data_IF_192455177472
#
_entry.id   IF_192455177472
#
_cell.length_a   1.000
_cell.length_b   1.000
_cell.length_c   1.000
_cell.angle_alpha   90.00
_cell.angle_beta   90.00
_cell.angle_gamma   90.00
#
_symmetry.space_group_name_H-M   'P 1'
#
loop_
_entity.id
_entity.type
_entity.pdbx_description
1 polymer ?
#
# COMPACT_ATOMS: atom_id res chain seq x y z
N UNK A 1 -43.50 -21.68 -9.03
CA UNK A 1 -41.81 -21.74 -8.44
C UNK A 1 -40.51 -20.93 -9.17
N UNK A 2 -40.46 -20.57 -9.08
CA UNK A 2 -39.23 -19.39 -9.40
C UNK A 2 -38.84 -18.53 -8.03
N UNK A 3 -37.99 -19.28 -7.42
CA UNK A 3 -37.26 -18.28 -6.62
C UNK A 3 -35.95 -18.35 -7.22
N UNK A 4 -35.43 -16.73 -7.69
CA UNK A 4 -34.44 -16.14 -8.32
C UNK A 4 -33.27 -16.03 -6.78
N UNK A 5 -32.01 -16.59 -6.52
CA UNK A 5 -31.19 -16.98 -5.47
C UNK A 5 -30.04 -16.13 -5.99
N UNK A 6 -30.16 -15.02 -6.88
CA UNK A 6 -28.80 -14.41 -7.14
C UNK A 6 -28.60 -13.16 -6.73
N UNK A 7 -29.40 -12.52 -5.93
CA UNK A 7 -28.94 -10.66 -5.75
C UNK A 7 -28.34 -10.44 -4.59
N UNK A 8 -27.45 -11.13 -3.52
CA UNK A 8 -26.34 -10.90 -2.50
C UNK A 8 -25.18 -11.23 -3.39
N UNK A 9 -24.93 -11.92 -4.42
CA UNK A 9 -23.68 -11.87 -4.52
C UNK A 9 -22.50 -10.57 -5.56
N UNK A 10 -23.61 -10.03 -6.41
CA UNK A 10 -22.95 -8.85 -7.57
C UNK A 10 -22.90 -7.72 -6.51
N UNK A 11 -23.43 -7.47 -5.60
CA UNK A 11 -23.00 -6.05 -4.74
C UNK A 11 -21.53 -5.89 -3.73
N UNK A 12 -20.80 -7.11 -3.67
CA UNK A 12 -20.11 -7.09 -3.00
C UNK A 12 -19.09 -7.02 -4.17
N UNK A 13 -19.35 -8.03 -5.41
CA UNK A 13 -18.26 -7.47 -6.56
C UNK A 13 -17.99 -6.44 -6.95
N UNK A 14 -18.89 -5.95 -7.85
CA UNK A 14 -19.34 -4.09 -7.86
C UNK A 14 -18.24 -3.42 -6.85
N UNK A 15 -18.86 -3.53 -5.22
CA UNK A 15 -18.30 -2.49 -4.63
C UNK A 15 -16.30 -2.87 -4.37
N UNK A 16 -15.91 -3.83 -4.70
CA UNK A 16 -14.53 -4.39 -4.58
C UNK A 16 -13.90 -3.44 -6.24
N UNK A 17 -14.06 -3.83 -6.71
CA UNK A 17 -13.83 -3.50 -8.04
C UNK A 17 -14.18 -1.92 -8.08
N UNK A 18 -14.82 -1.21 -7.96
CA UNK A 18 -14.93 0.20 -7.91
C UNK A 18 -14.01 0.92 -6.57
N UNK A 19 -13.72 0.13 -5.65
CA UNK A 19 -12.59 0.05 -4.84
C UNK A 19 -11.09 0.32 -5.52
N UNK A 20 -10.89 -0.42 -5.77
CA UNK A 20 -9.58 -1.20 -7.08
C UNK A 20 -9.41 -0.34 -7.81
N UNK A 21 -10.34 0.01 -8.69
CA UNK A 21 -9.77 1.34 -9.75
C UNK A 21 -9.97 2.80 -9.24
N UNK A 22 -10.53 2.89 -8.06
CA UNK A 22 -10.39 4.31 -7.58
C UNK A 22 -9.20 4.84 -7.25
N UNK A 23 -8.47 3.56 -6.08
CA UNK A 23 -6.91 3.42 -5.82
C UNK A 23 -6.05 3.42 -6.72
N UNK A 24 -6.42 2.96 -8.15
CA UNK A 24 -5.43 2.94 -9.37
C UNK A 24 -5.64 4.30 -9.91
N UNK A 25 -7.03 4.95 -9.89
CA UNK A 25 -7.08 6.25 -10.22
C UNK A 25 -6.74 7.48 -9.97
N UNK A 26 -6.19 7.19 -8.24
CA UNK A 26 -6.01 8.10 -7.50
C UNK A 26 -4.04 8.30 -8.12
N UNK A 27 -4.37 10.10 -8.50
CA UNK A 27 -2.99 10.48 -8.71
C UNK A 27 -1.90 10.62 -7.78
N UNK A 28 -1.81 10.17 -6.38
CA UNK A 28 -0.74 9.81 -5.19
C UNK A 28 -0.33 8.19 -5.57
N UNK A 29 0.60 8.27 -5.20
CA UNK A 29 1.65 6.99 -5.48
C UNK A 29 1.42 5.90 -3.41
N UNK A 30 0.22 4.87 -4.01
CA UNK A 30 -0.21 4.28 -2.75
C UNK A 30 1.01 2.74 -2.54
N UNK A 31 1.33 2.20 -1.88
CA UNK A 31 2.07 1.50 -1.53
C UNK A 31 1.72 0.58 -0.22
N UNK A 32 1.46 -0.26 0.00
CA UNK A 32 0.69 -1.65 0.80
C UNK A 32 2.45 -2.65 0.76
N UNK A 33 2.84 -2.88 1.91
CA UNK A 33 4.00 -3.73 2.39
C UNK A 33 3.71 -4.42 3.24
N UNK A 34 4.36 -5.77 3.96
CA UNK A 34 4.17 -6.48 4.42
C UNK A 34 4.75 -6.50 5.58
N UNK A 35 4.90 -6.58 7.09
CA UNK A 35 6.12 -7.18 7.99
C UNK A 35 7.14 -7.14 7.63
N UNK A 36 7.82 -7.80 7.15
CA UNK A 36 8.86 -7.81 5.74
C UNK A 36 9.05 -6.69 5.61
N UNK A 37 8.31 -5.83 5.43
CA UNK A 37 8.33 -4.78 4.34
C UNK A 37 8.48 -5.24 2.88
N UNK A 38 8.04 -6.17 2.54
CA UNK A 38 8.01 -6.43 1.02
C UNK A 38 6.30 -6.12 0.46
N UNK A 39 6.46 -5.00 -1.03
CA UNK A 39 4.81 -4.95 -1.40
C UNK A 39 4.70 -5.68 -2.02
N UNK A 40 2.96 -5.89 -1.14
CA UNK A 40 2.09 -6.47 -1.53
C UNK A 40 1.28 -6.25 -2.66
N UNK A 41 1.47 -4.46 -2.68
CA UNK A 41 0.50 -3.78 -3.58
C UNK A 41 1.18 -2.68 -4.09
N UNK A 42 0.95 -2.07 -5.03
CA UNK A 42 1.34 -0.98 -5.36
C UNK A 42 0.32 -0.40 -6.55
N UNK A 43 -0.32 0.85 -6.47
CA UNK A 43 -1.39 1.37 -7.32
C UNK A 43 -0.79 1.65 -8.87
N UNK A 44 -1.44 2.53 -10.06
CA UNK A 44 -0.45 2.67 -11.25
C UNK A 44 0.59 3.84 -10.74
N UNK A 45 0.36 4.56 -10.05
CA UNK A 45 0.74 6.32 -10.16
C UNK A 45 1.82 5.29 -9.40
N UNK A 46 1.99 4.89 -8.60
CA UNK A 46 3.64 4.34 -7.88
C UNK A 46 4.14 3.84 -8.67
N UNK A 47 3.64 2.89 -9.52
CA UNK A 47 4.77 2.47 -10.71
C UNK A 47 5.15 3.28 -11.55
N UNK A 48 4.06 4.05 -11.99
CA UNK A 48 4.64 5.33 -12.70
C UNK A 48 6.00 6.32 -12.45
N UNK A 49 5.38 6.97 -10.82
CA UNK A 49 6.17 7.52 -10.39
C UNK A 49 7.37 7.21 -10.49
N UNK A 50 7.65 5.55 -10.17
CA UNK A 50 9.27 4.71 -9.69
C UNK A 50 9.47 4.49 -11.54
N UNK A 51 8.66 4.86 -12.46
CA UNK A 51 9.03 4.25 -13.56
C UNK A 51 9.46 3.13 -13.76
N UNK A 52 9.06 1.71 -13.18
CA UNK A 52 9.03 0.37 -13.15
C UNK A 52 7.61 -0.14 -13.02
N UNK A 53 8.26 -1.32 -13.25
CA UNK A 53 6.42 -2.54 -13.76
C UNK A 53 6.11 -3.00 -11.79
N UNK A 54 4.84 -3.23 -12.24
CA UNK A 54 4.76 -3.90 -10.80
C UNK A 54 4.99 -5.02 -10.48
N UNK A 55 5.66 -5.74 -11.79
CA UNK A 55 6.08 -7.42 -11.01
C UNK A 55 7.75 -6.94 -10.64
N UNK A 56 8.34 -5.92 -10.53
CA UNK A 56 9.44 -5.44 -10.51
C UNK A 56 9.19 -5.00 -8.83
N UNK A 57 7.50 -4.59 -8.67
CA UNK A 57 7.75 -3.89 -7.03
C UNK A 57 7.49 -5.47 -6.30
N UNK A 58 6.14 -6.08 -7.05
CA UNK A 58 5.00 -7.14 -6.00
C UNK A 58 6.49 -8.29 -5.49
N UNK A 59 6.32 -8.46 -4.10
CA UNK A 59 6.99 -9.22 -3.70
C UNK A 59 8.67 -9.22 -3.54
N UNK A 60 8.83 -8.10 -3.75
CA UNK A 60 10.10 -7.66 -3.33
C UNK A 60 10.05 -6.66 -2.22
N UNK A 61 10.99 -6.49 -1.37
CA UNK A 61 11.57 -5.34 -0.13
C UNK A 61 11.25 -4.12 -1.00
N UNK A 62 10.62 -3.24 -0.61
CA UNK A 62 9.97 -1.57 -0.55
C UNK A 62 11.78 -0.88 -1.01
N UNK A 63 12.56 -1.61 -0.25
CA UNK A 63 13.96 -0.85 0.14
C UNK A 63 14.89 -1.39 -0.78
N UNK A 64 14.57 -2.43 -1.61
CA UNK A 64 14.79 -2.72 -2.68
C UNK A 64 14.50 -2.44 -4.27
N UNK A 65 12.94 -2.26 -4.18
CA UNK A 65 12.38 -2.12 -5.47
C UNK A 65 12.58 -0.45 -5.39
N UNK A 66 12.37 0.25 -4.60
CA UNK A 66 12.36 2.37 -5.17
C UNK A 66 13.61 2.53 -3.63
N UNK A 67 14.63 1.58 -3.44
CA UNK A 67 15.87 2.45 -2.80
C UNK A 67 15.96 3.84 -3.24
N UNK A 68 15.75 4.66 -3.68
CA UNK A 68 15.41 5.75 -4.64
C UNK A 68 14.41 6.76 -3.53
N UNK A 69 13.17 5.90 -2.90
CA UNK A 69 12.19 7.04 -2.46
C UNK A 69 12.67 6.71 -0.54
N UNK A 70 13.48 5.60 -0.18
CA UNK A 70 13.94 5.08 1.09
C UNK A 70 15.28 6.50 1.70
N UNK A 71 14.35 7.56 1.94
CA UNK A 71 15.26 8.20 3.23
C UNK A 71 15.45 7.74 4.36
N UNK A 72 16.12 8.38 5.30
CA UNK A 72 16.18 8.21 6.74
C UNK A 72 14.65 8.64 7.39
N UNK A 73 14.40 9.53 7.09
CA UNK A 73 12.63 9.93 7.37
C UNK A 73 11.88 9.28 7.58
N UNK A 74 11.69 8.80 5.89
CA UNK A 74 11.33 7.48 5.92
C UNK A 74 10.99 6.35 6.20
N UNK A 75 11.77 5.88 6.63
CA UNK A 75 12.55 4.60 7.27
C UNK A 75 12.51 4.80 9.02
N UNK A 76 12.88 5.76 9.52
CA UNK A 76 12.14 6.29 11.01
C UNK A 76 10.32 6.23 11.24
N UNK A 77 10.02 6.77 10.33
CA UNK A 77 8.55 6.99 10.31
C UNK A 77 7.83 5.65 9.86
N UNK A 78 8.27 4.88 9.23
CA UNK A 78 7.71 3.23 9.44
C UNK A 78 8.11 2.51 10.42
N UNK A 79 9.30 2.63 11.02
CA UNK A 79 10.13 2.25 12.29
C UNK A 79 8.75 2.62 13.68
N UNK A 80 8.88 4.13 13.75
CA UNK A 80 7.94 4.97 14.60
C UNK A 80 6.24 3.99 14.18
N UNK A 81 5.37 4.47 13.37
CA UNK A 81 4.00 3.47 13.04
C UNK A 81 4.08 2.62 13.46
N UNK A 82 5.45 1.20 13.26
CA UNK A 82 5.36 0.00 13.83
C UNK A 82 4.65 0.08 15.13
N UNK A 83 5.46 0.83 15.71
CA UNK A 83 6.39 0.91 17.07
C UNK A 83 5.31 1.17 18.39
N UNK A 84 4.27 2.52 17.44
CA UNK A 84 3.30 3.18 18.07
C UNK A 84 2.16 2.94 17.96
N UNK A 85 1.82 2.13 16.45
CA UNK A 85 0.69 1.41 15.94
C UNK A 85 -0.37 3.19 15.64
N UNK A 86 0.39 4.13 15.53
CA UNK A 86 0.01 5.18 15.20
C UNK A 86 0.03 5.34 13.42
N UNK A 87 -1.04 5.96 12.99
CA UNK A 87 -0.52 6.67 11.37
C UNK A 87 0.70 8.30 11.82
N UNK A 88 1.75 7.91 11.09
CA UNK A 88 3.11 8.73 11.15
C UNK A 88 3.14 9.34 9.49
N UNK A 89 3.74 10.52 9.61
CA UNK A 89 3.21 11.69 8.66
C UNK A 89 4.91 12.07 8.56
N UNK A 90 5.72 11.92 7.25
CA UNK A 90 6.82 12.44 6.60
C UNK A 90 6.66 13.14 5.48
N UNK A 91 7.29 14.18 5.53
CA UNK A 91 7.62 14.70 4.38
C UNK A 91 9.28 15.04 4.38
N UNK A 92 9.63 14.70 2.60
CA UNK A 92 11.04 14.96 2.59
C UNK A 92 11.24 14.90 1.02
N UNK A 93 12.46 15.83 0.39
CA UNK A 93 12.63 15.81 -0.88
C UNK A 93 13.08 14.29 -1.59
N UNK A 94 12.37 13.86 -2.19
CA UNK A 94 12.64 13.13 -3.30
C UNK A 94 13.55 13.51 -4.71
N UNK A 95 14.65 12.73 -4.69
CA UNK A 95 15.41 12.89 -5.52
C UNK A 95 15.14 12.56 -6.56
N UNK A 96 13.66 11.63 -6.84
CA UNK A 96 12.84 10.78 -8.16
C UNK A 96 12.39 11.78 -8.93
N UNK A 97 11.24 12.18 -7.99
CA UNK A 97 10.29 13.56 -8.66
C UNK A 97 10.61 14.71 -8.80
N UNK A 98 12.04 14.87 -7.77
CA UNK A 98 12.65 16.54 -7.78
C UNK A 98 11.52 17.39 -7.03
N UNK A 99 10.50 16.69 -6.58
CA UNK A 99 9.88 17.48 -5.25
C UNK A 99 9.78 17.35 -4.54
N UNK A 100 8.50 18.10 -3.00
CA UNK A 100 8.59 17.78 -1.41
C UNK A 100 7.32 16.43 -1.62
N UNK A 101 8.13 15.41 -1.54
CA UNK A 101 6.67 13.90 -0.92
C UNK A 101 6.71 14.39 0.17
N UNK A 102 4.74 14.11 0.06
CA UNK A 102 4.67 13.74 1.28
C UNK A 102 3.89 12.50 1.93
N UNK A 103 4.38 11.79 2.37
CA UNK A 103 4.18 10.49 2.94
C UNK A 103 3.74 9.89 3.92
N UNK A 104 2.28 9.42 4.11
CA UNK A 104 1.34 9.36 4.62
C UNK A 104 1.83 7.74 4.93
N UNK A 105 1.93 7.04 6.84
CA UNK A 105 2.18 5.46 6.92
C UNK A 105 0.88 5.51 7.48
N UNK A 106 0.00 5.12 7.62
CA UNK A 106 -1.57 4.14 7.92
C UNK A 106 -0.68 2.76 8.32
N UNK A 107 -0.56 2.29 9.73
CA UNK A 107 -0.32 0.92 10.56
C UNK A 107 -1.63 0.29 9.96
N UNK A 108 -1.69 -0.27 8.89
CA UNK A 108 -3.18 -0.88 8.46
C UNK A 108 -3.07 -2.65 9.20
N UNK A 109 -3.58 -2.70 10.33
CA UNK A 109 -3.71 -3.92 11.17
C UNK A 109 -3.95 -5.32 10.03
N UNK A 110 -3.03 -5.58 8.96
CA UNK A 110 -3.06 -6.61 8.51
C UNK A 110 -3.35 -7.82 9.08
N UNK A 111 -4.03 -8.63 9.12
CA UNK A 111 -4.19 -10.16 9.87
C UNK A 111 -3.10 -9.96 10.54
N UNK A 112 -3.18 -10.10 11.88
CA UNK A 112 -2.66 -11.33 12.74
C UNK A 112 -3.26 -12.46 12.44
N UNK A 113 -2.39 -13.43 12.18
CA UNK A 113 -2.55 -14.90 12.21
C UNK A 113 -3.33 -14.90 13.80
N UNK A 114 -4.50 -14.84 13.97
CA UNK A 114 -5.09 -15.30 15.30
C UNK A 114 -4.50 -16.38 15.68
N UNK A 115 -2.92 -16.54 16.44
CA UNK A 115 -2.15 -17.92 16.96
C UNK A 115 -2.85 -17.65 18.58
N UNK A 116 -4.20 -18.03 18.62
CA UNK A 116 -4.86 -18.97 20.06
C UNK A 116 -3.60 -20.07 19.63
N UNK A 117 -2.57 -20.06 20.81
CA UNK A 117 -2.40 -21.48 20.90
C UNK A 117 -1.96 -20.96 22.46
N UNK A 118 -2.75 -21.26 23.37
CA UNK A 118 -3.31 -22.75 24.13
C UNK A 118 -2.90 -21.77 25.41
#
# INVERSE_FOLDING_TARGET
>A
MMFNPQSSESSMLTSRETLLSTLEALPDALFVVDDATTIVYANASAQTMLGASREQFLGNLFWRGAPQLVSPSLYQAVLKTRQTQEPTEVEYWSPITQTRLHVQLTPTMGDSPCSSTK
#
